data_IF_887791493029
#
_entry.id   IF_887791493029
#
_cell.length_a   1.000
_cell.length_b   1.000
_cell.length_c   1.000
_cell.angle_alpha   90.00
_cell.angle_beta   90.00
_cell.angle_gamma   90.00
#
_symmetry.space_group_name_H-M   'P 1'
#
loop_
_entity.id
_entity.type
_entity.pdbx_description
1 polymer ?
#
# COMPACT_ATOMS: atom_id res chain seq x y z
N UNK A 1 -14.73 -37.00 -21.51
CA UNK A 1 -14.94 -38.41 -21.01
C UNK A 1 -14.03 -39.45 -21.36
N UNK A 2 -14.16 -40.54 -20.88
CA UNK A 2 -14.76 -40.98 -19.82
C UNK A 2 -14.24 -41.69 -18.33
N UNK A 3 -15.19 -41.87 -17.62
CA UNK A 3 -15.10 -42.95 -16.62
C UNK A 3 -14.03 -42.48 -15.45
N UNK A 4 -14.56 -41.89 -14.41
CA UNK A 4 -15.16 -42.25 -13.12
C UNK A 4 -15.56 -44.14 -12.83
N UNK A 5 -14.62 -44.25 -11.88
CA UNK A 5 -14.49 -45.90 -10.69
C UNK A 5 -14.89 -44.94 -9.50
N UNK A 6 -15.86 -45.40 -8.76
CA UNK A 6 -15.79 -45.35 -7.55
C UNK A 6 -15.30 -46.51 -6.95
N UNK A 7 -14.70 -46.82 -5.88
CA UNK A 7 -14.38 -47.77 -5.22
C UNK A 7 -14.50 -47.33 -3.29
N UNK A 8 -15.39 -47.39 -2.68
CA UNK A 8 -15.30 -47.95 -1.08
C UNK A 8 -14.44 -47.89 0.09
N UNK A 9 -14.69 -47.34 0.98
CA UNK A 9 -14.31 -47.59 2.76
C UNK A 9 -13.92 -48.66 2.85
N UNK A 10 -12.62 -48.35 2.93
CA UNK A 10 -12.35 -49.28 4.49
C UNK A 10 -11.65 -48.58 6.07
N UNK A 11 -13.17 -48.51 7.03
CA UNK A 11 -12.45 -48.65 8.08
C UNK A 11 -11.63 -49.21 8.97
N UNK A 12 -10.04 -48.69 9.50
CA UNK A 12 -9.80 -49.33 10.90
C UNK A 12 -8.32 -48.64 11.16
N UNK A 13 -8.72 -48.18 12.53
CA UNK A 13 -7.52 -47.71 13.42
C UNK A 13 -6.79 -48.20 13.90
N UNK A 14 -5.40 -47.93 14.46
CA UNK A 14 -4.42 -48.54 14.69
C UNK A 14 -3.41 -47.80 14.81
N UNK A 15 -3.71 -46.86 16.59
CA UNK A 15 -3.28 -47.28 17.36
C UNK A 15 -1.19 -47.20 17.70
N UNK A 16 -1.15 -45.84 18.33
CA UNK A 16 -0.27 -45.59 19.52
C UNK A 16 0.86 -45.43 18.59
N UNK A 17 1.93 -44.21 19.50
CA UNK A 17 3.01 -44.05 19.97
C UNK A 17 4.61 -44.28 18.87
N UNK A 18 4.89 -43.39 18.59
CA UNK A 18 6.55 -42.86 19.90
C UNK A 18 6.70 -41.78 18.52
N UNK A 19 7.00 -40.89 20.18
CA UNK A 19 8.47 -39.88 20.16
C UNK A 19 8.96 -38.92 19.02
N UNK A 20 8.90 -38.05 19.20
CA UNK A 20 9.25 -36.51 19.27
C UNK A 20 10.84 -37.07 19.23
N UNK A 21 11.80 -36.18 18.56
CA UNK A 21 12.49 -35.00 19.33
C UNK A 21 12.42 -33.76 18.19
N UNK A 22 12.25 -32.61 18.96
CA UNK A 22 12.32 -31.82 18.16
C UNK A 22 13.27 -31.19 17.48
N UNK A 23 13.65 -30.87 16.44
CA UNK A 23 14.33 -30.57 15.47
C UNK A 23 14.18 -28.92 15.40
N UNK A 24 14.47 -28.36 16.77
CA UNK A 24 14.82 -26.44 16.75
C UNK A 24 14.61 -25.98 15.65
N UNK A 25 14.07 -25.05 14.88
CA UNK A 25 14.18 -24.05 13.92
C UNK A 25 14.94 -23.39 14.50
N UNK A 26 16.14 -22.79 14.00
CA UNK A 26 17.16 -21.72 14.40
C UNK A 26 16.89 -20.43 13.98
N UNK A 27 17.23 -19.50 15.06
CA UNK A 27 17.24 -18.28 15.11
C UNK A 27 16.17 -17.41 15.85
N UNK A 28 16.77 -17.09 17.17
CA UNK A 28 15.81 -15.68 17.70
C UNK A 28 15.79 -14.90 16.62
N UNK A 29 15.27 -14.54 15.61
CA UNK A 29 15.43 -13.54 15.06
C UNK A 29 14.72 -12.28 15.96
N UNK A 30 15.41 -11.70 16.62
CA UNK A 30 15.46 -9.97 17.66
C UNK A 30 13.88 -9.89 17.90
N UNK A 31 13.66 -10.45 19.13
CA UNK A 31 12.67 -10.09 19.84
C UNK A 31 13.25 -9.04 20.81
N UNK A 32 14.19 -7.95 19.80
CA UNK A 32 13.81 -6.31 20.80
C UNK A 32 12.90 -5.61 20.83
N UNK A 33 12.23 -5.93 22.41
CA UNK A 33 11.16 -5.44 23.17
C UNK A 33 10.62 -4.23 22.36
N UNK A 34 9.20 -4.50 21.93
CA UNK A 34 8.12 -3.29 21.78
C UNK A 34 8.67 -1.95 22.50
N UNK A 35 9.36 -1.70 22.02
CA UNK A 35 9.61 0.15 22.55
C UNK A 35 8.24 0.81 22.09
N UNK A 36 7.44 1.11 22.91
CA UNK A 36 6.12 1.60 23.33
C UNK A 36 6.34 2.96 22.36
N UNK A 37 6.61 3.29 21.66
CA UNK A 37 6.47 4.43 20.73
C UNK A 37 5.34 5.10 20.44
N UNK A 38 4.66 5.43 21.78
CA UNK A 38 3.07 5.92 21.78
C UNK A 38 2.79 7.37 21.21
N UNK A 39 4.21 6.93 19.97
CA UNK A 39 3.65 8.61 18.86
C UNK A 39 3.73 7.54 17.67
N UNK A 40 3.72 6.00 17.57
CA UNK A 40 3.30 5.79 16.27
C UNK A 40 2.11 5.86 15.69
N UNK A 41 0.89 5.43 16.47
CA UNK A 41 -0.52 5.84 15.95
C UNK A 41 -0.71 7.78 15.83
N UNK A 42 0.43 8.67 16.17
CA UNK A 42 0.10 10.02 15.67
C UNK A 42 0.61 10.27 14.50
N UNK A 43 1.55 10.16 14.16
CA UNK A 43 1.80 10.36 12.33
C UNK A 43 0.62 10.42 11.59
N UNK A 44 0.43 11.74 11.46
CA UNK A 44 -0.53 11.75 10.15
C UNK A 44 -1.53 11.17 10.27
N UNK A 45 -2.52 11.30 11.84
CA UNK A 45 -3.55 10.76 12.13
C UNK A 45 -4.93 11.91 11.58
N UNK A 46 -4.50 13.09 11.70
CA UNK A 46 -5.84 13.68 10.75
C UNK A 46 -5.29 13.52 9.31
N UNK A 47 -6.79 12.81 8.88
CA UNK A 47 -7.62 12.88 7.75
C UNK A 47 -7.22 14.44 6.96
N UNK A 48 -6.58 13.63 5.62
CA UNK A 48 -6.43 15.21 4.74
C UNK A 48 -7.28 15.21 3.55
N UNK A 49 -8.44 14.98 3.71
CA UNK A 49 -9.52 14.27 2.45
C UNK A 49 -9.77 16.05 2.03
N UNK A 50 -9.80 17.37 2.47
CA UNK A 50 -10.03 18.40 1.86
C UNK A 50 -9.15 19.23 2.12
N UNK A 51 -9.12 20.22 1.51
CA UNK A 51 -8.36 21.79 1.63
C UNK A 51 -7.05 21.50 1.27
N UNK A 52 -6.19 22.77 1.45
CA UNK A 52 -4.75 22.82 0.53
C UNK A 52 -4.26 21.98 0.79
N UNK A 53 -3.71 21.05 2.10
CA UNK A 53 -3.34 20.03 2.27
C UNK A 53 -3.76 18.70 2.03
N UNK A 54 -4.34 18.50 1.54
CA UNK A 54 -4.98 16.96 0.86
C UNK A 54 -4.46 17.02 -0.98
N UNK A 55 -3.79 18.30 -1.51
CA UNK A 55 -3.78 18.33 -3.14
C UNK A 55 -2.90 18.51 -3.07
N UNK A 56 -1.70 18.19 -4.01
CA UNK A 56 -0.37 18.53 -5.13
C UNK A 56 -0.25 19.04 -6.01
N UNK A 57 0.63 19.27 -6.47
CA UNK A 57 0.90 19.81 -7.80
C UNK A 57 1.47 18.30 -8.39
N UNK A 58 0.99 17.95 -9.52
CA UNK A 58 1.60 16.26 -10.06
C UNK A 58 2.90 16.61 -10.46
N UNK A 59 3.16 17.62 -10.91
CA UNK A 59 4.49 17.88 -10.87
C UNK A 59 5.54 18.25 -10.09
N UNK A 60 5.73 19.23 -9.56
CA UNK A 60 6.47 20.14 -8.55
C UNK A 60 5.81 19.03 -6.81
N UNK A 61 5.55 18.40 -7.31
CA UNK A 61 4.66 17.74 -5.40
C UNK A 61 4.29 19.26 -4.32
N UNK A 62 4.07 20.71 -4.89
CA UNK A 62 3.99 21.55 -3.78
C UNK A 62 2.64 21.55 -3.99
N UNK A 63 1.61 21.87 -2.16
CA UNK A 63 0.44 21.93 -2.06
C UNK A 63 0.08 23.55 -2.93
N UNK A 64 1.03 24.29 -2.67
CA UNK A 64 0.89 25.71 -2.74
C UNK A 64 0.84 26.43 -4.75
N UNK A 65 -0.17 26.80 -4.69
CA UNK A 65 -0.52 27.96 -5.89
C UNK A 65 -0.87 26.87 -7.07
N UNK A 66 -1.64 25.81 -7.05
CA UNK A 66 -2.39 24.91 -7.77
C UNK A 66 -3.62 25.50 -8.58
N UNK A 67 -3.09 25.44 -9.83
CA UNK A 67 -4.38 25.69 -10.51
C UNK A 67 -5.27 24.72 -10.81
N UNK A 68 -6.57 24.81 -10.63
CA UNK A 68 -7.77 23.83 -10.45
C UNK A 68 -8.53 23.80 -11.54
N UNK A 69 -8.93 24.56 -12.56
CA UNK A 69 -9.11 24.62 -13.71
C UNK A 69 -8.94 23.72 -14.47
N UNK A 70 -10.12 23.20 -15.01
CA UNK A 70 -10.12 21.94 -16.27
C UNK A 70 -9.85 20.97 -15.94
N UNK A 71 -9.17 20.74 -14.68
CA UNK A 71 -8.52 19.43 -14.05
C UNK A 71 -7.32 18.97 -13.93
N UNK A 72 -6.70 20.23 -14.51
CA UNK A 72 -4.78 20.04 -15.33
C UNK A 72 -4.39 19.88 -13.09
N UNK A 73 -4.88 20.07 -12.23
CA UNK A 73 -3.92 19.83 -10.98
C UNK A 73 -2.37 20.06 -11.06
N UNK A 74 -1.98 21.60 -11.52
CA UNK A 74 -0.67 22.05 -11.89
C UNK A 74 -0.46 23.14 -10.98
N UNK A 75 0.97 23.43 -10.63
CA UNK A 75 1.31 24.46 -10.10
C UNK A 75 1.59 25.40 -10.83
N UNK A 76 1.06 26.79 -10.68
CA UNK A 76 1.48 28.26 -11.45
C UNK A 76 2.72 28.47 -12.10
N UNK A 77 3.67 27.35 -11.69
CA UNK A 77 5.10 27.40 -12.15
C UNK A 77 5.60 26.54 -12.98
N UNK A 78 5.18 25.35 -12.70
CA UNK A 78 4.66 24.09 -13.77
C UNK A 78 4.08 24.53 -14.91
N UNK A 79 2.81 25.12 -15.04
CA UNK A 79 1.70 25.59 -15.74
C UNK A 79 2.35 26.19 -16.55
N UNK A 80 3.44 27.00 -16.23
CA UNK A 80 4.41 28.44 -17.32
C UNK A 80 5.44 27.56 -18.58
N UNK A 81 5.70 26.63 -17.29
CA UNK A 81 6.70 25.76 -18.54
C UNK A 81 5.95 25.03 -19.93
N UNK A 82 5.26 24.00 -19.11
CA UNK A 82 4.22 23.07 -19.55
C UNK A 82 3.26 23.99 -20.46
N UNK A 83 2.75 25.21 -20.94
CA UNK A 83 1.79 25.60 -21.18
C UNK A 83 1.64 25.65 -22.99
N UNK A 84 2.94 25.73 -23.54
CA UNK A 84 2.83 25.34 -25.20
C UNK A 84 2.56 23.74 -25.40
N UNK A 85 3.21 22.96 -24.59
CA UNK A 85 2.85 21.52 -24.48
C UNK A 85 1.61 21.08 -24.59
N UNK A 86 0.99 21.58 -23.38
CA UNK A 86 -0.21 21.44 -23.60
C UNK A 86 -1.55 22.21 -24.59
N UNK A 87 -0.87 23.16 -25.32
CA UNK A 87 -1.68 23.55 -26.09
C UNK A 87 -1.96 25.26 -25.67
N UNK A 88 -1.75 25.77 -24.78
CA UNK A 88 -2.10 27.13 -24.57
C UNK A 88 -1.02 28.10 -25.13
N UNK A 89 -2.06 29.05 -25.75
CA UNK A 89 -1.31 30.05 -26.92
C UNK A 89 -1.57 31.31 -26.05
N UNK A 90 -0.44 32.56 -26.03
CA UNK A 90 -0.96 33.59 -25.48
C UNK A 90 -1.62 34.26 -26.93
N UNK A 91 -2.26 35.15 -26.84
CA UNK A 91 -2.96 35.83 -27.82
C UNK A 91 -2.81 37.58 -27.89
N UNK A 92 -2.45 38.25 -26.43
CA UNK A 92 -1.64 38.94 -26.05
C UNK A 92 -0.77 39.33 -24.97
#
# INVERSE_FOLDING_TARGET
MPLVFVVLLRSQGFSQSLLLPQLSPISPFSETQNKIMGHSNVWNSHPKNYGPGSRACRVCGNPHGLIRKYGLMCCRQCFRSNAKEIGFIKYR
#
